data_IF_981625459958
#
_entry.id   IF_981625459958
#
_cell.length_a   1.000
_cell.length_b   1.000
_cell.length_c   1.000
_cell.angle_alpha   90.00
_cell.angle_beta   90.00
_cell.angle_gamma   90.00
#
_symmetry.space_group_name_H-M   'P 1'
#
loop_
_entity.id
_entity.type
_entity.pdbx_description
1 polymer ?
#
# COMPACT_ATOMS: atom_id res chain seq x y z
N UNK A 1 -23.42 5.29 -15.38
CA UNK A 1 -23.28 6.72 -15.41
C UNK A 1 -22.81 7.20 -13.96
N UNK A 2 -21.59 7.70 -14.10
CA UNK A 2 -20.52 7.59 -12.71
C UNK A 2 -21.03 9.56 -12.32
N UNK A 3 -21.23 9.27 -11.16
CA UNK A 3 -20.64 10.66 -10.29
C UNK A 3 -19.53 10.48 -9.39
N UNK A 4 -18.85 12.27 -9.10
CA UNK A 4 -17.68 12.23 -8.49
C UNK A 4 -18.49 13.34 -7.63
N UNK A 5 -17.85 13.17 -6.04
CA UNK A 5 -18.29 13.28 -4.99
C UNK A 5 -17.19 13.65 -3.56
N UNK A 6 -16.34 15.13 -3.51
CA UNK A 6 -15.06 14.43 -3.03
C UNK A 6 -15.91 14.47 -1.32
N UNK A 7 -15.74 13.65 -0.06
CA UNK A 7 -15.72 13.21 1.10
C UNK A 7 -14.72 12.63 1.89
N UNK A 8 -14.40 12.55 3.10
CA UNK A 8 -13.45 12.19 3.81
C UNK A 8 -14.48 10.66 3.94
N UNK A 9 -13.42 9.72 4.51
CA UNK A 9 -14.40 8.22 4.45
C UNK A 9 -15.21 7.97 6.37
N UNK A 10 -13.90 9.07 7.29
CA UNK A 10 -14.75 9.36 8.56
C UNK A 10 -16.45 9.99 8.71
N UNK A 11 -16.94 10.75 7.31
CA UNK A 11 -18.29 11.18 7.25
C UNK A 11 -18.43 10.66 6.04
N UNK A 12 -19.43 9.28 5.43
CA UNK A 12 -19.50 9.43 4.30
C UNK A 12 -21.15 9.94 4.02
N UNK A 13 -21.74 11.15 3.71
CA UNK A 13 -22.72 11.61 3.17
C UNK A 13 -23.80 10.98 2.26
N UNK A 14 -23.58 9.95 2.66
CA UNK A 14 -25.07 8.73 2.26
C UNK A 14 -25.62 8.48 3.13
N UNK A 15 -26.66 8.16 3.05
CA UNK A 15 -28.00 7.78 3.78
C UNK A 15 -27.50 5.99 3.95
N UNK A 16 -28.24 5.38 5.46
CA UNK A 16 -27.57 3.93 5.72
C UNK A 16 -28.11 3.11 4.55
N UNK A 17 -27.34 1.73 4.76
CA UNK A 17 -28.14 0.78 3.51
C UNK A 17 -27.99 1.22 2.05
N UNK A 18 -27.17 1.94 1.97
CA UNK A 18 -27.03 2.27 0.05
C UNK A 18 -26.30 2.22 -0.67
N UNK A 19 -25.19 1.31 -0.61
CA UNK A 19 -24.53 0.80 -1.24
C UNK A 19 -23.95 -0.79 -1.16
N UNK A 20 -24.60 -1.88 -2.58
CA UNK A 20 -24.14 -2.71 -2.39
C UNK A 20 -22.88 -3.40 -2.50
N UNK A 21 -21.86 -2.51 -3.20
CA UNK A 21 -20.43 -2.59 -3.27
C UNK A 21 -19.80 -1.59 -2.37
N UNK A 22 -18.55 -1.76 -1.31
CA UNK A 22 -17.43 -0.46 -1.55
C UNK A 22 -16.55 -0.47 -1.36
N UNK A 23 -15.53 -0.07 -2.35
CA UNK A 23 -14.18 -0.47 -2.32
C UNK A 23 -13.72 0.68 -2.25
N UNK A 24 -12.02 0.55 -1.39
CA UNK A 24 -11.10 1.28 -0.58
C UNK A 24 -9.70 0.97 -1.34
N UNK A 25 -9.33 1.83 -1.78
CA UNK A 25 -8.15 0.77 -2.52
C UNK A 25 -7.17 1.92 -2.02
N UNK A 26 -5.95 1.22 -1.32
CA UNK A 26 -4.81 1.72 -0.92
C UNK A 26 -5.05 2.85 -0.46
N UNK A 27 -6.53 2.98 0.66
CA UNK A 27 -6.67 4.14 0.90
C UNK A 27 -6.67 4.15 2.83
N UNK A 28 -7.29 3.36 3.39
CA UNK A 28 -7.40 2.87 4.70
C UNK A 28 -6.31 2.88 5.43
N UNK A 29 -5.26 2.77 5.35
CA UNK A 29 -3.50 3.36 6.40
C UNK A 29 -3.41 4.98 6.48
N UNK A 30 -4.21 5.95 5.49
CA UNK A 30 -4.18 6.93 5.62
C UNK A 30 -5.66 7.31 6.41
N UNK A 31 -6.34 7.08 7.05
CA UNK A 31 -7.37 7.42 7.67
C UNK A 31 -7.01 7.73 9.05
N UNK A 32 -7.36 9.01 9.72
CA UNK A 32 -6.87 9.20 11.19
C UNK A 32 -7.86 8.44 11.91
N UNK A 33 -8.76 8.04 12.14
CA UNK A 33 -9.53 7.71 12.68
C UNK A 33 -10.30 6.13 11.72
N UNK A 34 -9.40 5.15 11.92
CA UNK A 34 -9.65 4.47 11.18
C UNK A 34 -11.53 3.08 12.00
N UNK A 35 -11.14 3.29 13.21
CA UNK A 35 -12.86 3.08 13.66
C UNK A 35 -14.11 3.82 13.11
N UNK A 36 -14.05 4.92 13.18
CA UNK A 36 -14.51 5.64 12.61
C UNK A 36 -15.42 5.77 11.15
N UNK A 37 -13.95 5.68 10.09
CA UNK A 37 -14.21 5.03 8.98
C UNK A 37 -14.57 3.81 8.56
N UNK A 38 -14.51 2.65 9.74
CA UNK A 38 -15.07 1.77 9.62
C UNK A 38 -16.50 1.62 9.73
N UNK A 39 -17.09 2.26 10.69
CA UNK A 39 -18.19 2.63 11.43
C UNK A 39 -19.35 3.49 10.16
N UNK A 40 -18.43 4.66 9.46
CA UNK A 40 -19.42 4.20 8.50
C UNK A 40 -19.53 4.11 7.27
N UNK A 41 -18.20 3.10 7.03
CA UNK A 41 -18.30 2.07 5.77
C UNK A 41 -19.38 1.29 5.86
N UNK A 42 -19.51 0.37 7.00
CA UNK A 42 -20.57 -0.68 7.45
C UNK A 42 -22.22 0.06 7.88
N UNK A 43 -22.46 1.46 8.15
CA UNK A 43 -23.63 1.82 8.31
C UNK A 43 -24.47 2.09 6.42
N UNK A 44 -23.12 2.72 5.90
CA UNK A 44 -23.64 3.26 4.22
C UNK A 44 -23.72 1.56 3.54
N UNK A 45 -23.22 0.22 3.99
CA UNK A 45 -23.25 -0.41 3.04
C UNK A 45 -24.77 -1.91 3.25
N UNK A 46 -25.45 -2.14 2.32
CA UNK A 46 -26.22 -2.87 2.92
C UNK A 46 -26.07 -4.03 3.44
N UNK A 47 -27.22 -5.08 4.51
CA UNK A 47 -26.45 -6.32 4.74
C UNK A 47 -26.06 -7.24 4.26
N UNK A 48 -26.50 -7.01 3.21
CA UNK A 48 -25.94 -8.26 1.94
C UNK A 48 -24.80 -7.69 1.06
N UNK A 49 -24.30 -6.71 1.69
CA UNK A 49 -23.36 -5.84 0.89
C UNK A 49 -21.83 -6.35 1.01
N UNK A 50 -20.66 -6.07 -0.03
CA UNK A 50 -19.84 -6.80 0.52
C UNK A 50 -18.54 -5.14 0.45
N UNK A 51 -18.03 -5.37 1.01
CA UNK A 51 -16.93 -4.27 1.26
C UNK A 51 -15.64 -5.16 1.14
N UNK A 52 -14.57 -4.20 -0.08
CA UNK A 52 -13.19 -4.64 -0.46
C UNK A 52 -12.25 -3.55 0.06
N UNK A 53 -10.97 -4.08 0.52
CA UNK A 53 -10.27 -2.65 0.54
C UNK A 53 -8.86 -3.61 0.35
N UNK A 54 -8.03 -2.66 -0.30
CA UNK A 54 -6.92 -2.79 -0.48
C UNK A 54 -5.54 -2.55 0.44
N UNK A 55 -4.58 -3.84 0.14
CA UNK A 55 -3.47 -3.30 1.27
C UNK A 55 -2.14 -4.44 0.70
N UNK A 56 -1.35 -3.86 1.73
CA UNK A 56 0.38 -4.41 1.31
C UNK A 56 0.78 -5.16 2.73
N UNK A 57 1.44 -6.23 2.95
CA UNK A 57 1.85 -6.33 3.65
C UNK A 57 3.40 -6.10 4.11
N UNK A 58 4.34 -6.65 5.44
CA UNK A 58 5.71 -5.96 5.17
C UNK A 58 6.39 -6.59 4.15
N UNK A 59 6.49 -7.50 3.72
CA UNK A 59 7.69 -7.81 2.37
C UNK A 59 7.56 -6.88 1.29
N UNK A 60 6.17 -6.07 0.97
CA UNK A 60 5.79 -5.58 -0.36
C UNK A 60 7.35 -4.46 -0.77
N UNK A 61 8.15 -5.08 -1.62
CA UNK A 61 9.09 -4.50 -2.09
C UNK A 61 10.47 -4.10 -1.58
N UNK A 62 10.44 -4.74 -0.39
CA UNK A 62 11.61 -5.27 0.71
C UNK A 62 12.71 -4.87 0.29
N UNK A 63 13.05 -6.10 -1.07
CA UNK A 63 14.19 -5.63 -1.96
C UNK A 63 14.66 -4.40 -2.25
N UNK A 64 13.89 -3.54 -2.90
CA UNK A 64 14.31 -2.18 -2.73
C UNK A 64 15.18 -1.38 -1.60
N UNK A 65 14.43 -1.56 -0.17
CA UNK A 65 14.74 -0.86 0.94
C UNK A 65 16.54 -1.22 1.09
N UNK A 66 16.38 -2.79 0.82
CA UNK A 66 17.95 -3.22 1.24
C UNK A 66 18.52 -3.10 0.08
N UNK A 67 18.34 -2.85 -0.81
CA UNK A 67 19.25 -1.97 -2.29
C UNK A 67 19.76 -1.29 -1.86
N UNK A 68 18.88 -0.14 -1.37
CA UNK A 68 19.45 1.49 -1.12
C UNK A 68 20.50 1.22 0.21
N UNK A 69 20.10 0.13 0.73
CA UNK A 69 20.54 0.14 2.05
C UNK A 69 22.17 -0.81 2.26
N UNK A 70 22.10 -1.15 1.03
CA UNK A 70 23.73 -2.26 0.54
C UNK A 70 24.35 -0.87 0.01
N UNK A 71 23.73 0.42 -0.73
CA UNK A 71 24.94 1.17 -1.21
C UNK A 71 24.91 2.17 0.15
N UNK A 72 24.03 2.99 0.61
CA UNK A 72 24.59 3.37 1.99
C UNK A 72 23.00 3.51 3.38
N UNK A 73 23.68 2.39 4.88
CA UNK A 73 23.07 2.40 5.37
C UNK A 73 22.04 3.29 6.47
N UNK A 74 22.57 4.60 6.10
CA UNK A 74 21.17 5.62 6.23
C UNK A 74 20.37 6.03 5.79
N UNK A 75 20.36 5.29 4.52
CA UNK A 75 19.04 5.43 3.49
C UNK A 75 17.59 5.19 4.04
N UNK A 76 16.35 5.91 3.95
CA UNK A 76 15.47 5.36 4.44
C UNK A 76 14.40 5.58 3.17
N UNK A 77 14.21 4.61 2.33
CA UNK A 77 12.99 5.31 1.07
C UNK A 77 11.40 5.75 1.98
N UNK A 78 10.78 4.87 2.82
CA UNK A 78 9.73 5.59 3.45
C UNK A 78 9.42 5.83 5.06
N UNK A 79 9.75 7.11 5.92
CA UNK A 79 9.62 7.16 7.47
C UNK A 79 8.44 6.47 7.83
N UNK A 80 7.12 6.39 6.98
CA UNK A 80 5.63 5.68 7.29
C UNK A 80 5.89 4.31 6.92
N UNK A 81 5.35 2.94 7.96
CA UNK A 81 5.40 1.56 7.80
C UNK A 81 3.91 1.99 7.74
N UNK A 82 3.16 2.05 6.76
CA UNK A 82 1.55 2.57 6.31
C UNK A 82 1.37 0.74 6.80
N UNK A 83 1.65 -0.12 6.42
CA UNK A 83 1.28 -1.42 6.24
C UNK A 83 1.09 -1.95 8.26
N UNK A 84 1.77 -1.00 9.46
CA UNK A 84 2.16 -1.22 10.42
C UNK A 84 0.48 -0.42 11.17
N UNK A 85 -0.37 0.27 9.85
CA UNK A 85 -1.51 1.06 9.92
C UNK A 85 -2.44 0.28 9.97
N UNK A 86 -2.68 -0.29 8.46
CA UNK A 86 -3.73 -1.02 8.00
C UNK A 86 -2.55 -1.93 7.20
N UNK A 87 -2.47 -3.18 7.27
CA UNK A 87 -1.38 -4.02 6.34
C UNK A 87 -2.72 -5.31 6.57
N UNK A 88 -1.84 -5.80 5.48
CA UNK A 88 -1.91 -7.21 5.50
C UNK A 88 -2.18 -8.23 6.98
N UNK A 89 -1.17 -8.15 7.40
CA UNK A 89 -0.66 -8.91 8.94
C UNK A 89 -2.10 -7.93 9.80
N UNK A 90 -2.33 -7.16 9.63
CA UNK A 90 -3.21 -6.69 11.08
C UNK A 90 -5.05 -6.46 10.72
N UNK A 91 -5.26 -6.42 9.03
CA UNK A 91 -6.05 -5.80 8.48
C UNK A 91 -7.52 -6.89 9.29
N UNK A 92 -6.34 -8.43 9.54
CA UNK A 92 -8.05 -9.30 10.15
C UNK A 92 -8.73 -8.68 11.30
N UNK A 93 -7.91 -8.65 12.23
CA UNK A 93 -8.30 -7.84 13.69
C UNK A 93 -8.72 -6.91 13.68
N UNK A 94 -8.25 -5.54 13.10
CA UNK A 94 -9.07 -4.40 12.73
C UNK A 94 -10.54 -4.70 11.62
N UNK A 95 -10.63 -5.39 11.39
CA UNK A 95 -11.82 -5.39 10.29
C UNK A 95 -12.93 -6.37 10.96
N UNK A 96 -12.46 -7.62 11.58
CA UNK A 96 -13.26 -8.50 12.43
C UNK A 96 -13.83 -7.55 13.09
N UNK A 97 -14.04 -6.53 13.64
CA UNK A 97 -15.60 -5.83 14.63
C UNK A 97 -16.25 -5.76 14.37
N UNK A 98 -16.41 -5.13 12.89
CA UNK A 98 -17.87 -5.01 11.76
C UNK A 98 -18.10 -5.21 10.97
N UNK A 99 -17.09 -6.66 10.38
CA UNK A 99 -17.82 -7.66 9.40
C UNK A 99 -17.41 -9.13 9.67
N UNK A 100 -18.63 -9.40 9.47
CA UNK A 100 -19.17 -11.09 10.18
C UNK A 100 -17.78 -11.93 9.22
N UNK A 101 -17.54 -11.44 7.96
CA UNK A 101 -16.74 -12.78 7.42
C UNK A 101 -15.48 -11.59 6.67
N UNK A 102 -14.42 -11.73 7.20
CA UNK A 102 -12.79 -11.09 6.57
C UNK A 102 -12.26 -12.29 5.79
N UNK A 103 -12.11 -12.27 4.42
CA UNK A 103 -11.31 -12.70 3.82
C UNK A 103 -9.99 -12.17 3.09
N UNK A 104 -8.32 -12.38 3.33
CA UNK A 104 -7.95 -12.04 2.43
C UNK A 104 -7.54 -12.46 0.97
N UNK A 105 -7.47 -11.71 0.03
CA UNK A 105 -6.85 -12.56 -1.34
C UNK A 105 -5.81 -11.94 -1.53
N UNK A 106 -4.36 -12.45 -2.00
CA UNK A 106 -3.25 -12.26 -2.03
C UNK A 106 -3.86 -12.09 -3.75
N UNK A 107 -2.90 -10.60 -4.43
CA UNK A 107 -2.74 -10.58 -5.81
C UNK A 107 -0.98 -11.30 -5.86
N UNK A 108 -0.82 -12.86 -6.57
CA UNK A 108 0.33 -12.98 -6.64
C UNK A 108 0.96 -12.22 -8.01
N UNK A 109 2.02 -10.99 -8.02
CA UNK A 109 2.82 -10.70 -8.86
C UNK A 109 3.98 -10.72 -8.23
N UNK A 110 4.78 -10.31 -9.00
CA UNK A 110 6.24 -9.48 -8.84
C UNK A 110 7.06 -8.79 -9.97
N UNK A 111 7.85 -7.99 -9.33
CA UNK A 111 9.06 -7.53 -10.58
C UNK A 111 10.10 -7.84 -10.87
N UNK A 112 10.11 -8.34 -12.25
CA UNK A 112 11.43 -8.67 -12.73
C UNK A 112 12.37 -7.47 -13.43
N UNK A 113 13.24 -6.56 -12.75
CA UNK A 113 14.02 -5.56 -13.09
C UNK A 113 15.23 -5.55 -13.92
N UNK A 114 15.11 -5.21 -15.12
CA UNK A 114 16.43 -5.34 -16.15
C UNK A 114 17.10 -4.37 -16.52
N UNK A 115 16.67 -3.06 -16.11
CA UNK A 115 17.07 -1.53 -16.16
C UNK A 115 17.48 -0.75 -14.75
N UNK A 116 18.37 -0.56 -15.30
CA UNK A 116 18.88 0.95 -13.85
C UNK A 116 17.76 1.69 -13.44
N UNK A 117 17.53 2.33 -14.79
CA UNK A 117 16.89 3.60 -14.99
C UNK A 117 15.62 3.53 -14.33
N UNK A 118 14.91 2.82 -14.84
CA UNK A 118 13.12 3.22 -14.12
C UNK A 118 13.64 2.67 -12.44
N UNK A 119 14.00 1.96 -12.07
CA UNK A 119 14.72 1.33 -10.55
C UNK A 119 14.62 2.83 -10.08
N UNK A 120 15.81 3.33 -10.61
CA UNK A 120 16.38 4.63 -9.93
C UNK A 120 15.64 5.56 -9.70
N UNK A 121 14.82 5.82 -10.87
CA UNK A 121 13.96 6.88 -10.91
C UNK A 121 12.49 6.83 -9.73
N UNK A 122 12.09 5.63 -9.56
CA UNK A 122 11.19 5.09 -8.74
C UNK A 122 11.66 5.37 -7.10
N UNK A 123 13.46 4.74 -7.10
CA UNK A 123 13.79 5.14 -5.43
C UNK A 123 13.88 6.90 -5.65
N UNK A 124 14.31 7.57 -6.61
CA UNK A 124 14.30 8.91 -6.01
C UNK A 124 13.16 9.96 -6.03
N UNK A 125 12.06 9.08 -6.49
CA UNK A 125 10.57 9.40 -6.29
C UNK A 125 10.03 9.21 -5.21
N UNK A 126 10.76 8.18 -4.26
CA UNK A 126 10.32 7.75 -2.90
C UNK A 126 10.29 9.03 -1.81
N UNK A 127 9.40 9.02 -0.56
CA UNK A 127 9.14 10.42 -0.08
C UNK A 127 10.05 10.44 1.51
N UNK A 128 10.84 9.50 1.43
CA UNK A 128 12.28 9.15 2.58
C UNK A 128 13.53 10.43 2.25
N UNK A 129 14.79 10.14 2.72
CA UNK A 129 15.63 10.79 2.89
C UNK A 129 17.13 10.58 1.66
N UNK A 130 16.26 9.69 0.79
CA UNK A 130 17.10 8.97 -0.53
C UNK A 130 18.24 9.82 -1.30
N UNK A 131 17.14 11.26 -1.53
CA UNK A 131 17.81 12.20 -2.21
C UNK A 131 19.09 13.36 -1.98
N UNK A 132 19.23 12.68 -0.57
CA UNK A 132 20.27 13.53 0.18
C UNK A 132 21.80 12.29 0.23
N UNK A 133 21.59 11.64 0.19
CA UNK A 133 22.63 10.57 -0.34
C UNK A 133 23.07 10.16 -1.23
N UNK A 134 21.95 10.10 -2.64
CA UNK A 134 22.21 9.56 -3.85
C UNK A 134 22.53 10.91 -4.72
N UNK A 135 22.08 11.93 -4.73
CA UNK A 135 22.58 13.20 -6.05
C UNK A 135 23.58 13.35 -5.97
N UNK A 136 24.39 13.39 -4.73
CA UNK A 136 25.53 14.02 -4.91
C UNK A 136 26.78 12.51 -5.34
N UNK A 137 25.84 11.47 -5.39
CA UNK A 137 26.95 10.33 -5.61
C UNK A 137 26.23 9.92 -6.79
N UNK A 138 25.38 9.81 -7.83
CA UNK A 138 24.50 9.50 -8.42
C UNK A 138 25.11 8.90 -9.69
N UNK A 139 26.29 9.16 -10.46
CA UNK A 139 27.35 8.33 -10.79
C UNK A 139 27.47 7.19 -10.80
N UNK A 140 28.17 6.87 -9.35
CA UNK A 140 28.04 6.29 -8.22
C UNK A 140 26.98 5.07 -7.99
N UNK A 141 26.23 5.87 -7.62
CA UNK A 141 24.81 4.71 -7.14
C UNK A 141 24.16 4.43 -8.75
N UNK A 142 23.77 5.04 -9.61
CA UNK A 142 23.72 4.56 -10.97
C UNK A 142 24.83 3.03 -11.72
N UNK A 143 25.84 3.23 -11.33
CA UNK A 143 26.38 2.07 -11.43
C UNK A 143 26.60 0.78 -10.52
N UNK A 144 26.21 1.24 -9.19
CA UNK A 144 25.91 -0.07 -8.49
C UNK A 144 24.80 -0.66 -8.49
N UNK A 145 23.60 0.11 -9.20
CA UNK A 145 22.11 -0.39 -9.46
C UNK A 145 22.57 -1.08 -10.56
N UNK A 146 22.89 -0.27 -11.80
CA UNK A 146 23.14 -1.35 -13.32
C UNK A 146 24.02 -2.98 -12.95
N UNK A 147 24.81 -2.73 -11.65
CA UNK A 147 25.43 -4.09 -11.51
C UNK A 147 24.40 -5.43 -10.80
N UNK A 148 23.68 -4.31 -10.23
CA UNK A 148 22.50 -5.47 -9.25
C UNK A 148 21.52 -5.92 -10.21
N UNK A 149 21.00 -4.77 -11.27
CA UNK A 149 19.98 -5.35 -12.48
C UNK A 149 20.66 -5.98 -13.88
N UNK A 150 21.86 -6.19 -14.01
CA UNK A 150 22.47 -7.20 -15.11
C UNK A 150 21.73 -8.22 -15.33
N UNK A 151 21.83 -8.87 -14.31
CA UNK A 151 21.28 -10.83 -14.21
C UNK A 151 19.83 -10.56 -13.93
N UNK A 152 19.03 -8.78 -13.43
CA UNK A 152 17.29 -9.51 -13.26
C UNK A 152 17.61 -9.10 -11.98
N UNK A 153 17.01 -8.16 -11.29
CA UNK A 153 16.97 -7.46 -10.00
C UNK A 153 15.14 -8.01 -9.77
N UNK A 154 14.82 -9.31 -8.87
CA UNK A 154 13.56 -9.66 -8.77
C UNK A 154 13.06 -8.72 -7.11
N UNK A 155 11.63 -8.08 -7.26
CA UNK A 155 11.21 -7.55 -6.37
C UNK A 155 9.79 -8.35 -6.24
N UNK A 156 9.36 -8.56 -5.34
CA UNK A 156 8.36 -9.45 -4.24
C UNK A 156 7.33 -8.08 -4.26
N UNK A 157 6.16 -8.12 -4.37
CA UNK A 157 4.79 -7.44 -4.18
C UNK A 157 3.83 -8.87 -3.15
N UNK A 158 4.05 -7.92 -1.90
CA UNK A 158 2.97 -8.52 -0.97
C UNK A 158 1.82 -7.72 -0.70
N UNK A 159 1.21 -7.84 -1.80
CA UNK A 159 0.04 -6.71 -2.19
C UNK A 159 -1.48 -8.34 -1.82
N UNK A 160 -2.39 -7.49 -2.03
CA UNK A 160 -3.77 -7.98 -2.27
C UNK A 160 -5.08 -7.05 -1.28
N UNK A 161 -5.79 -8.18 -1.34
CA UNK A 161 -7.21 -7.22 -0.53
C UNK A 161 -7.99 -8.07 0.08
N UNK A 162 -8.78 -7.34 0.65
CA UNK A 162 -10.02 -8.03 1.95
C UNK A 162 -11.25 -8.12 1.40
N UNK A 163 -11.79 -9.01 1.31
CA UNK A 163 -13.45 -9.01 0.87
C UNK A 163 -13.85 -9.01 2.77
N UNK A 164 -14.81 -8.27 3.02
CA UNK A 164 -15.64 -8.20 3.77
C UNK A 164 -17.26 -8.18 3.80
N UNK A 165 -17.53 -9.35 4.81
CA UNK A 165 -19.07 -9.04 4.23
C UNK A 165 -20.00 -8.56 5.57
N UNK A 166 -20.35 -7.62 5.42
CA UNK A 166 -21.33 -7.16 6.77
C UNK A 166 -22.24 -8.42 7.65
#
# INVERSE_FOLDING_TARGET
>A
RFAFQPFGCQEIPFPDEQFDMIIANHVLFYCEDLDKALKEIKRVLKPEGIFFCSAYGADHMEEISRLVQDFDSRIILSADKLYEKFGRENGPSLLGPYFSRVEWHRYEDSLLVTQAEPLIAYILSCHGNQNQYILDRYKEFRSFVSKKTAGGFYITKDAGFFSCHK
#
